data_IF_393918930235
#
_entry.id   IF_393918930235
#
_cell.length_a   1.000
_cell.length_b   1.000
_cell.length_c   1.000
_cell.angle_alpha   90.00
_cell.angle_beta   90.00
_cell.angle_gamma   90.00
#
_symmetry.space_group_name_H-M   'P 1'
#
loop_
_entity.id
_entity.type
_entity.pdbx_description
1 polymer ?
#
# COMPACT_ATOMS: atom_id res chain seq x y z
N UNK A 1 -45.01 10.21 28.91
CA UNK A 1 -45.25 11.88 28.00
C UNK A 1 -43.80 12.17 28.33
N UNK A 2 -42.74 12.07 28.55
CA UNK A 2 -41.54 12.65 28.21
C UNK A 2 -40.46 12.91 27.25
N UNK A 3 -40.62 11.96 26.50
CA UNK A 3 -40.03 11.41 25.33
C UNK A 3 -40.07 12.33 24.10
N UNK A 4 -41.55 12.86 23.61
CA UNK A 4 -41.54 14.04 22.89
C UNK A 4 -41.52 15.35 23.37
N UNK A 5 -41.05 16.11 24.36
CA UNK A 5 -39.87 17.04 24.78
C UNK A 5 -38.69 17.29 24.63
N UNK A 6 -38.03 16.10 25.26
CA UNK A 6 -36.69 15.63 24.88
C UNK A 6 -36.48 15.98 23.41
N UNK A 7 -36.95 15.10 22.25
CA UNK A 7 -37.13 15.45 21.30
C UNK A 7 -36.70 16.33 20.36
N UNK A 8 -37.52 17.76 20.39
CA UNK A 8 -37.94 18.65 20.64
C UNK A 8 -36.41 19.51 21.17
N UNK A 9 -36.01 19.47 21.89
CA UNK A 9 -35.04 20.28 22.73
C UNK A 9 -33.32 19.36 21.95
N UNK A 10 -33.56 18.47 22.09
CA UNK A 10 -32.47 17.70 21.21
C UNK A 10 -32.16 18.75 19.98
N UNK A 11 -33.46 18.69 19.06
CA UNK A 11 -33.46 19.15 17.49
C UNK A 11 -33.20 20.60 17.62
N UNK A 12 -34.07 21.29 18.58
CA UNK A 12 -33.29 23.21 18.77
C UNK A 12 -32.09 22.82 19.27
N UNK A 13 -31.36 22.30 19.75
CA UNK A 13 -29.68 22.30 20.69
C UNK A 13 -29.16 21.99 19.07
N UNK A 14 -29.06 20.98 18.69
CA UNK A 14 -28.59 20.65 17.44
C UNK A 14 -28.66 21.68 16.29
N UNK A 15 -29.93 22.20 16.01
CA UNK A 15 -29.97 23.45 15.12
C UNK A 15 -29.62 24.45 15.41
N UNK A 16 -28.87 24.84 16.40
CA UNK A 16 -28.40 26.59 17.18
C UNK A 16 -27.08 26.37 17.27
N UNK A 17 -26.09 25.40 17.47
CA UNK A 17 -24.86 25.07 17.80
C UNK A 17 -24.04 24.41 16.65
N UNK A 18 -24.38 23.99 15.23
CA UNK A 18 -23.31 23.19 14.79
C UNK A 18 -23.94 23.53 12.92
N UNK A 19 -23.39 24.18 12.29
CA UNK A 19 -23.18 24.49 10.73
C UNK A 19 -23.59 23.49 10.42
N UNK A 20 -24.71 23.40 9.39
CA UNK A 20 -25.29 21.47 8.62
C UNK A 20 -24.16 20.98 7.97
N UNK A 21 -22.80 21.32 8.14
CA UNK A 21 -21.83 21.12 7.33
C UNK A 21 -21.03 20.08 8.44
N UNK A 22 -20.98 20.34 9.70
CA UNK A 22 -20.36 19.39 11.24
C UNK A 22 -21.75 18.10 11.41
N UNK A 23 -23.13 18.46 10.78
CA UNK A 23 -23.83 17.74 10.86
C UNK A 23 -23.62 16.19 10.44
N UNK A 24 -23.55 16.65 9.32
CA UNK A 24 -22.93 15.84 7.83
C UNK A 24 -21.91 14.93 8.35
N UNK A 25 -20.74 15.53 9.13
CA UNK A 25 -19.42 14.81 9.74
C UNK A 25 -19.47 14.31 11.12
N UNK A 26 -20.77 14.65 11.65
CA UNK A 26 -21.79 13.67 13.60
C UNK A 26 -22.65 12.39 12.37
N UNK A 27 -22.78 12.20 11.03
CA UNK A 27 -23.91 11.50 10.55
C UNK A 27 -22.51 9.97 11.34
N UNK A 28 -23.11 9.47 12.21
CA UNK A 28 -23.45 8.26 12.57
C UNK A 28 -22.98 7.26 11.94
N UNK A 29 -22.11 6.43 11.12
CA UNK A 29 -22.12 5.16 10.45
C UNK A 29 -23.31 4.55 10.74
N UNK A 30 -24.26 4.06 9.76
CA UNK A 30 -25.58 3.06 9.88
C UNK A 30 -25.45 1.83 11.04
N UNK A 31 -24.29 1.33 10.86
CA UNK A 31 -23.85 0.60 11.64
C UNK A 31 -23.93 1.05 13.51
N UNK A 32 -23.49 1.99 13.39
CA UNK A 32 -22.76 2.77 14.80
C UNK A 32 -24.16 3.13 15.27
N UNK A 33 -24.81 3.33 14.20
CA UNK A 33 -26.03 4.04 14.92
C UNK A 33 -27.17 2.80 14.70
N UNK A 34 -26.99 1.65 14.83
CA UNK A 34 -27.42 0.33 15.09
C UNK A 34 -27.41 0.16 16.55
N UNK A 35 -25.70 -0.15 17.46
CA UNK A 35 -25.56 0.01 17.79
C UNK A 35 -25.65 0.25 19.39
N UNK A 36 -26.03 1.88 19.18
CA UNK A 36 -26.58 2.78 20.00
C UNK A 36 -27.97 2.28 20.42
N UNK A 37 -28.36 2.19 19.65
CA UNK A 37 -30.04 1.53 19.49
C UNK A 37 -30.38 0.56 20.06
N UNK A 38 -29.50 -0.39 19.93
CA UNK A 38 -29.10 -1.56 20.52
C UNK A 38 -29.18 -1.36 21.57
N UNK A 39 -28.18 -0.54 22.61
CA UNK A 39 -27.98 -0.41 23.91
C UNK A 39 -28.80 0.40 23.99
N UNK A 40 -29.44 1.80 23.98
CA UNK A 40 -30.39 1.99 24.25
C UNK A 40 -31.65 1.50 24.63
N UNK A 41 -32.16 0.13 23.73
CA UNK A 41 -33.56 -0.70 24.09
C UNK A 41 -33.09 -1.14 24.87
N UNK A 42 -31.55 -1.89 24.73
CA UNK A 42 -31.36 -2.97 26.32
C UNK A 42 -31.44 -2.23 27.76
N UNK A 43 -30.97 -0.77 27.57
CA UNK A 43 -31.08 -0.37 28.97
C UNK A 43 -32.54 0.35 29.30
N UNK A 44 -33.37 0.34 28.35
CA UNK A 44 -34.29 0.35 28.39
C UNK A 44 -35.38 -1.23 28.66
N UNK A 45 -35.13 -1.86 28.74
CA UNK A 45 -35.43 -3.39 28.96
C UNK A 45 -34.95 -3.40 30.56
N UNK A 46 -33.70 -3.20 30.79
CA UNK A 46 -32.96 -3.18 32.56
C UNK A 46 -33.88 -2.69 33.23
N UNK A 47 -34.12 -1.19 32.30
CA UNK A 47 -35.13 -0.01 33.32
C UNK A 47 -36.52 -0.60 34.13
N UNK A 48 -36.91 -1.13 33.21
CA UNK A 48 -38.08 -1.98 33.27
C UNK A 48 -38.18 -2.87 33.98
N UNK A 49 -37.54 -4.14 33.63
CA UNK A 49 -37.04 -4.44 34.95
C UNK A 49 -36.84 -3.96 36.11
N UNK A 50 -35.51 -3.48 36.31
CA UNK A 50 -35.78 -2.84 38.10
C UNK A 50 -37.05 -2.45 38.43
N UNK A 51 -38.05 -1.90 37.97
CA UNK A 51 -39.22 -1.41 38.01
C UNK A 51 -40.07 -2.35 38.64
N UNK A 52 -40.07 -2.86 37.90
CA UNK A 52 -40.83 -4.21 38.39
C UNK A 52 -40.30 -4.91 39.36
N UNK A 53 -38.90 -5.40 39.60
CA UNK A 53 -38.35 -5.79 41.12
C UNK A 53 -38.59 -4.38 42.38
N UNK A 54 -38.54 -3.20 41.72
CA UNK A 54 -38.98 -2.75 42.55
C UNK A 54 -40.43 -2.65 43.51
N UNK A 55 -40.98 -3.03 42.65
CA UNK A 55 -42.73 -2.70 43.10
C UNK A 55 -42.89 -4.26 43.47
N UNK A 56 -42.01 -5.44 43.24
CA UNK A 56 -42.27 -6.50 44.21
C UNK A 56 -41.77 -6.23 45.54
N UNK A 57 -40.89 -5.75 45.38
CA UNK A 57 -40.53 -5.63 47.27
C UNK A 57 -41.27 -4.53 47.89
N UNK A 58 -41.54 -3.69 47.11
CA UNK A 58 -42.13 -2.80 48.30
C UNK A 58 -43.22 -3.61 48.50
N UNK A 59 -44.01 -4.31 47.66
CA UNK A 59 -45.12 -5.54 47.84
C UNK A 59 -44.99 -6.32 49.06
N UNK A 60 -43.61 -6.40 49.16
CA UNK A 60 -42.92 -8.16 49.78
C UNK A 60 -43.10 -7.65 51.52
N UNK A 61 -42.41 -5.84 51.33
CA UNK A 61 -42.15 -5.37 52.60
C UNK A 61 -43.42 -4.95 53.10
N UNK A 62 -44.50 -4.41 52.74
CA UNK A 62 -45.85 -4.42 53.34
C UNK A 62 -46.17 -5.90 53.95
N UNK A 63 -46.15 -6.86 52.86
CA UNK A 63 -46.66 -8.22 53.68
C UNK A 63 -45.68 -8.36 55.18
N UNK A 64 -44.70 -8.74 54.83
CA UNK A 64 -43.79 -8.71 56.27
C UNK A 64 -43.90 -7.29 57.11
N UNK A 65 -44.61 -6.11 57.10
CA UNK A 65 -44.63 -5.30 58.13
C UNK A 65 -46.18 -5.79 58.57
N UNK A 66 -47.25 -6.29 57.46
CA UNK A 66 -48.54 -6.68 58.56
C UNK A 66 -48.24 -7.72 58.83
N UNK A 67 -47.74 -9.16 58.40
CA UNK A 67 -47.35 -10.55 59.45
C UNK A 67 -46.30 -10.13 60.43
N UNK A 68 -45.53 -9.23 60.69
CA UNK A 68 -45.22 -8.90 62.03
C UNK A 68 -46.05 -8.21 63.16
N UNK A 69 -46.96 -7.57 62.36
CA UNK A 69 -47.65 -6.91 63.69
C UNK A 69 -48.91 -8.08 63.86
N UNK A 70 -49.06 -8.80 63.06
CA UNK A 70 -50.00 -10.04 63.48
C UNK A 70 -49.11 -11.26 64.51
N UNK A 71 -47.91 -10.96 64.33
CA UNK A 71 -46.94 -12.22 65.30
C UNK A 71 -47.05 -11.46 66.66
N UNK A 72 -46.77 -9.85 66.47
CA UNK A 72 -46.86 -9.17 68.11
C UNK A 72 -48.13 -9.21 68.22
N UNK A 73 -49.22 -9.12 67.71
CA UNK A 73 -50.26 -9.30 68.66
C UNK A 73 -50.65 -10.58 69.35
N UNK A 74 -50.07 -11.34 68.39
CA UNK A 74 -50.25 -12.97 69.01
C UNK A 74 -49.46 -13.22 70.11
N UNK A 75 -48.36 -12.33 70.24
CA UNK A 75 -47.25 -12.81 71.56
C UNK A 75 -47.81 -11.88 72.53
N UNK A 76 -48.31 -11.05 72.07
CA UNK A 76 -49.04 -9.77 73.19
C UNK A 76 -50.11 -10.86 73.76
N UNK A 77 -51.33 -11.42 73.26
CA UNK A 77 -52.18 -12.06 73.87
C UNK A 77 -51.34 -13.77 75.07
N UNK A 78 -50.14 -13.82 74.17
CA UNK A 78 -49.30 -14.75 75.02
C UNK A 78 -48.98 -14.42 76.08
N UNK A 79 -49.05 -13.51 76.39
CA UNK A 79 -48.05 -12.49 77.75
C UNK A 79 -46.45 -12.65 77.85
N UNK A 80 -46.42 -12.36 76.21
CA UNK A 80 -44.58 -12.70 75.95
C UNK A 80 -44.35 -11.45 74.98
N UNK A 81 -44.86 -9.96 75.25
CA UNK A 81 -44.54 -8.92 74.44
C UNK A 81 -42.93 -8.83 74.29
N UNK A 82 -42.52 -8.48 72.95
CA UNK A 82 -40.82 -8.50 72.80
C UNK A 82 -40.35 -7.41 74.29
N UNK A 83 -41.38 -6.52 74.88
CA UNK A 83 -40.90 -5.56 75.72
C UNK A 83 -40.04 -6.15 77.50
N UNK A 84 -41.41 -7.78 77.24
CA UNK A 84 -41.04 -8.26 78.30
C UNK A 84 -39.33 -9.10 78.39
N UNK A 85 -38.81 -8.94 77.52
CA UNK A 85 -37.60 -9.37 77.19
C UNK A 85 -36.26 -8.24 77.79
N UNK A 86 -35.91 -9.19 78.24
CA UNK A 86 -33.97 -8.47 78.38
C UNK A 86 -33.45 -7.62 77.30
N UNK A 87 -33.11 -6.33 77.98
CA UNK A 87 -32.62 -5.72 76.69
C UNK A 87 -31.45 -6.15 76.36
N UNK A 88 -30.91 -7.10 76.27
CA UNK A 88 -29.57 -8.09 76.21
C UNK A 88 -30.22 -9.30 75.14
N UNK A 89 -31.39 -9.63 75.16
CA UNK A 89 -31.85 -10.33 74.37
C UNK A 89 -32.65 -9.74 73.40
N UNK A 90 -33.72 -8.30 73.66
CA UNK A 90 -34.16 -7.46 72.68
C UNK A 90 -32.92 -7.62 71.38
N UNK A 91 -31.87 -7.45 71.85
CA UNK A 91 -30.47 -7.11 71.23
C UNK A 91 -29.88 -7.92 70.25
N UNK A 92 -29.86 -9.10 70.89
CA UNK A 92 -29.49 -10.24 70.32
C UNK A 92 -30.70 -10.48 69.11
N UNK A 93 -32.03 -10.80 69.43
CA UNK A 93 -32.66 -10.69 68.68
C UNK A 93 -32.98 -9.98 67.10
N UNK A 94 -32.77 -8.41 67.57
CA UNK A 94 -32.57 -7.62 66.09
C UNK A 94 -31.13 -7.95 65.76
N UNK A 95 -30.26 -8.19 66.18
CA UNK A 95 -28.67 -8.74 65.32
C UNK A 95 -29.46 -10.26 64.43
N UNK A 96 -29.99 -11.00 65.24
CA UNK A 96 -30.34 -12.14 64.29
C UNK A 96 -31.47 -11.75 62.78
N UNK A 97 -32.50 -10.74 63.68
CA UNK A 97 -33.23 -10.80 62.54
C UNK A 97 -32.53 -9.95 61.25
N UNK A 98 -31.85 -9.01 61.71
CA UNK A 98 -30.36 -8.29 60.59
C UNK A 98 -29.95 -9.05 59.51
N UNK A 99 -29.33 -10.07 60.47
CA UNK A 99 -28.56 -11.12 59.53
C UNK A 99 -29.03 -12.44 58.85
N UNK A 100 -30.68 -12.42 59.00
CA UNK A 100 -31.31 -13.21 58.79
C UNK A 100 -32.09 -12.19 57.16
N UNK A 101 -32.45 -11.32 57.69
CA UNK A 101 -32.82 -10.34 56.60
C UNK A 101 -31.41 -9.87 55.31
N UNK A 102 -30.18 -9.76 55.89
CA UNK A 102 -29.08 -9.61 54.89
C UNK A 102 -28.90 -10.85 54.18
N UNK A 103 -28.91 -12.26 54.66
CA UNK A 103 -29.14 -13.45 54.00
C UNK A 103 -30.42 -13.70 53.31
N UNK A 104 -31.51 -13.24 53.33
CA UNK A 104 -32.88 -13.63 52.78
C UNK A 104 -33.69 -14.76 53.08
N UNK A 105 -33.10 -15.07 54.37
CA UNK A 105 -33.91 -15.77 55.42
C UNK A 105 -34.88 -15.94 55.96
N UNK A 106 -36.15 -16.71 55.73
CA UNK A 106 -37.44 -16.79 56.32
C UNK A 106 -37.48 -17.01 57.80
N UNK A 107 -36.83 -17.87 58.53
CA UNK A 107 -36.53 -18.75 59.42
C UNK A 107 -35.08 -18.76 59.69
N UNK A 108 -35.04 -18.17 61.29
CA UNK A 108 -33.51 -18.36 61.62
C UNK A 108 -33.19 -20.01 62.48
N UNK A 109 -32.72 -20.45 61.32
CA UNK A 109 -32.18 -21.68 61.83
C UNK A 109 -30.89 -21.41 61.92
N UNK A 110 -29.95 -21.85 62.52
CA UNK A 110 -28.52 -22.20 62.39
C UNK A 110 -27.78 -23.13 61.01
N UNK A 111 -28.40 -24.23 60.72
CA UNK A 111 -28.02 -24.98 59.82
C UNK A 111 -28.23 -23.83 58.55
N UNK A 112 -29.52 -23.00 58.33
CA UNK A 112 -29.79 -22.18 57.41
C UNK A 112 -29.01 -20.99 56.90
N UNK A 113 -28.45 -20.82 58.23
CA UNK A 113 -27.72 -19.39 58.06
C UNK A 113 -26.40 -19.73 57.88
N UNK A 114 -26.15 -20.96 58.52
CA UNK A 114 -24.46 -21.50 57.76
C UNK A 114 -24.46 -21.81 56.91
N UNK A 115 -25.57 -22.61 56.28
CA UNK A 115 -25.73 -22.77 54.32
C UNK A 115 -25.86 -21.34 53.89
N UNK A 116 -26.42 -20.33 54.34
CA UNK A 116 -26.85 -19.24 52.96
C UNK A 116 -25.18 -18.40 53.36
N UNK A 117 -24.60 -18.10 54.22
CA UNK A 117 -23.44 -17.96 54.96
C UNK A 117 -22.47 -18.41 53.48
N UNK A 118 -22.27 -19.77 53.51
CA UNK A 118 -21.49 -20.33 52.77
C UNK A 118 -21.48 -20.09 51.44
N UNK A 119 -23.03 -20.32 50.78
CA UNK A 119 -23.00 -19.73 49.84
C UNK A 119 -22.66 -18.23 49.32
N UNK A 120 -22.78 -17.43 50.09
CA UNK A 120 -22.38 -15.77 50.43
C UNK A 120 -21.11 -16.05 49.84
N UNK A 121 -20.24 -16.81 50.67
CA UNK A 121 -18.77 -16.66 50.80
C UNK A 121 -17.98 -17.70 49.49
N UNK A 122 -19.42 -18.46 48.60
CA UNK A 122 -18.76 -18.89 47.58
C UNK A 122 -18.58 -17.69 46.06
N UNK A 123 -20.00 -17.11 46.29
CA UNK A 123 -20.26 -16.29 45.20
C UNK A 123 -19.17 -15.08 45.58
N UNK A 124 -18.93 -14.44 46.80
CA UNK A 124 -17.71 -13.55 46.86
C UNK A 124 -16.43 -14.15 46.01
N UNK A 125 -16.29 -15.36 46.13
CA UNK A 125 -15.05 -16.10 45.63
C UNK A 125 -15.27 -15.88 44.59
N UNK A 126 -15.91 -16.82 43.73
CA UNK A 126 -16.90 -16.39 42.26
C UNK A 126 -16.57 -15.11 41.59
N UNK A 127 -16.80 -14.48 42.40
CA UNK A 127 -16.82 -12.86 42.12
C UNK A 127 -15.39 -12.58 42.01
N UNK A 128 -14.14 -12.21 42.85
CA UNK A 128 -13.33 -12.48 43.07
C UNK A 128 -12.32 -12.82 41.71
N UNK A 129 -12.95 -14.35 41.70
CA UNK A 129 -12.34 -14.50 40.14
C UNK A 129 -12.57 -14.30 38.77
N UNK A 130 -14.11 -13.63 38.68
CA UNK A 130 -14.79 -13.20 37.31
C UNK A 130 -14.04 -11.86 37.25
N UNK A 131 -13.75 -11.29 38.25
CA UNK A 131 -12.81 -9.61 38.21
C UNK A 131 -11.47 -9.72 37.77
N UNK A 132 -11.17 -10.74 38.04
CA UNK A 132 -10.13 -11.00 37.49
C UNK A 132 -9.59 -11.30 36.39
N UNK A 133 -10.77 -12.02 35.92
CA UNK A 133 -10.78 -12.51 34.63
C UNK A 133 -11.11 -11.39 33.49
N UNK A 134 -11.91 -10.70 33.85
CA UNK A 134 -12.25 -9.24 33.19
C UNK A 134 -11.45 -8.41 33.11
N UNK A 135 -10.87 -8.29 34.51
CA UNK A 135 -9.20 -7.35 34.23
C UNK A 135 -8.22 -7.88 33.15
N UNK A 136 -8.17 -9.16 33.42
CA UNK A 136 -6.98 -9.78 31.87
C UNK A 136 -7.47 -9.40 30.94
N UNK A 137 -9.11 -9.91 30.61
CA UNK A 137 -9.83 -9.24 28.95
C UNK A 137 -9.11 -7.69 28.88
N UNK A 138 -9.88 -7.25 29.62
CA UNK A 138 -9.32 -5.77 29.60
C UNK A 138 -8.08 -5.34 28.77
N UNK A 139 -7.50 -5.93 29.84
CA UNK A 139 -5.80 -5.66 29.58
C UNK A 139 -5.28 -5.94 28.31
N UNK A 140 -5.55 -7.25 27.68
CA UNK A 140 -5.36 -7.53 26.93
C UNK A 140 -6.06 -6.67 25.41
N UNK A 141 -7.16 -6.85 25.47
CA UNK A 141 -8.10 -6.02 24.52
C UNK A 141 -7.37 -4.13 24.39
N UNK A 142 -6.69 -4.01 25.44
CA UNK A 142 -6.23 -2.80 25.33
C UNK A 142 -4.89 -2.81 24.60
N UNK A 143 -4.10 -3.90 25.24
CA UNK A 143 -2.97 -3.58 24.36
C UNK A 143 -3.51 -4.31 22.83
N UNK A 144 -4.21 -4.80 22.41
CA UNK A 144 -4.35 -4.89 21.01
C UNK A 144 -4.81 -3.51 20.20
N UNK A 145 -5.85 -2.58 20.80
CA UNK A 145 -5.87 -1.61 20.72
C UNK A 145 -4.71 -0.58 20.03
N UNK A 146 -3.99 -0.57 21.02
CA UNK A 146 -2.85 0.20 20.87
C UNK A 146 -1.88 -0.66 19.91
N UNK A 147 -2.03 -1.97 19.59
CA UNK A 147 -1.35 -2.72 18.44
C UNK A 147 -2.54 -2.16 17.65
N UNK A 148 -3.58 -2.04 17.17
CA UNK A 148 -3.94 -1.62 16.02
C UNK A 148 -3.75 -0.13 15.81
N UNK A 149 -4.11 0.64 16.79
CA UNK A 149 -3.30 2.08 16.57
C UNK A 149 -1.94 2.13 15.92
N UNK A 150 -1.28 1.31 16.23
CA UNK A 150 0.27 1.70 16.03
C UNK A 150 0.47 1.46 14.41
N UNK A 151 -0.37 0.03 14.32
CA UNK A 151 -0.82 0.02 12.75
C UNK A 151 -1.30 0.99 11.46
N UNK A 152 -2.09 0.90 12.31
CA UNK A 152 -2.72 2.58 11.35
C UNK A 152 -1.90 3.86 11.41
N UNK A 153 -1.55 4.17 12.28
CA UNK A 153 -0.35 5.15 11.63
C UNK A 153 0.67 5.03 10.52
N UNK A 154 1.69 3.45 10.92
CA UNK A 154 2.38 3.15 10.00
C UNK A 154 1.74 3.20 8.58
N UNK A 155 0.90 2.23 8.62
CA UNK A 155 0.23 2.81 7.16
C UNK A 155 -0.33 3.81 6.86
N UNK A 156 -0.98 5.01 7.59
CA UNK A 156 -1.06 6.42 7.00
C UNK A 156 0.21 6.93 6.91
N UNK A 157 1.51 6.45 7.68
CA UNK A 157 3.03 7.10 7.14
C UNK A 157 3.48 6.58 5.49
N UNK A 158 2.83 5.57 4.93
CA UNK A 158 3.38 4.46 4.09
C UNK A 158 2.57 5.23 3.14
N UNK A 159 1.08 5.46 3.36
CA UNK A 159 0.35 6.24 2.11
C UNK A 159 0.58 7.99 1.83
N UNK A 160 1.16 8.21 2.83
CA UNK A 160 1.53 9.42 2.76
C UNK A 160 3.09 9.73 1.52
N UNK A 161 3.88 8.51 2.06
CA UNK A 161 5.05 8.34 0.80
C UNK A 161 4.70 8.33 -0.16
N UNK A 162 3.73 6.81 -0.26
CA UNK A 162 3.24 6.61 -1.66
C UNK A 162 2.54 7.50 -2.45
N UNK A 163 2.09 8.32 -2.00
CA UNK A 163 1.37 9.59 -2.05
C UNK A 163 2.15 10.87 -2.80
N UNK A 164 3.28 10.90 -2.30
CA UNK A 164 4.03 11.58 -2.77
C UNK A 164 4.96 11.21 -3.98
N UNK A 165 5.30 9.59 -3.74
CA UNK A 165 6.48 9.57 -5.11
C UNK A 165 5.36 9.35 -6.10
N UNK A 166 3.89 9.25 -6.27
CA UNK A 166 2.71 9.36 -7.29
C UNK A 166 2.84 10.83 -7.92
N UNK A 167 3.24 11.61 -7.09
CA UNK A 167 3.06 13.09 -7.22
C UNK A 167 4.33 13.55 -8.06
N UNK A 168 5.62 13.28 -8.02
CA UNK A 168 7.01 12.73 -8.48
C UNK A 168 7.03 12.20 -9.52
N UNK A 169 6.34 10.87 -10.16
CA UNK A 169 6.59 10.03 -10.74
C UNK A 169 5.50 11.06 -12.19
N UNK A 170 4.27 11.45 -11.40
CA UNK A 170 3.11 12.73 -12.51
C UNK A 170 3.87 13.12 -13.23
N UNK A 171 5.48 13.92 -12.06
CA UNK A 171 5.55 15.13 -12.79
C UNK A 171 6.79 14.83 -14.04
N UNK A 172 7.12 13.82 -13.48
CA UNK A 172 7.92 13.07 -14.40
C UNK A 172 7.72 12.94 -16.06
N UNK A 173 6.34 11.94 -15.63
CA UNK A 173 5.83 11.65 -17.07
C UNK A 173 5.42 13.08 -17.36
N UNK A 174 4.86 13.64 -17.45
CA UNK A 174 4.66 15.02 -18.01
C UNK A 174 6.16 15.79 -18.67
N UNK A 175 6.94 15.83 -17.67
CA UNK A 175 8.33 16.18 -18.55
C UNK A 175 8.63 15.55 -19.42
N UNK A 176 8.59 14.28 -19.41
CA UNK A 176 8.59 13.47 -20.60
C UNK A 176 7.98 13.17 -21.76
N UNK A 177 6.65 13.35 -21.41
CA UNK A 177 5.64 13.42 -22.65
C UNK A 177 6.08 15.14 -23.29
N UNK A 178 6.24 16.04 -22.48
CA UNK A 178 6.74 17.30 -23.18
C UNK A 178 8.07 17.37 -24.06
N UNK A 179 8.64 16.41 -23.20
CA UNK A 179 10.15 16.37 -24.19
C UNK A 179 9.97 16.00 -26.03
N UNK A 180 9.15 14.57 -25.94
CA UNK A 180 8.67 13.87 -26.65
C UNK A 180 7.88 14.65 -28.01
N UNK A 181 7.19 15.53 -27.53
CA UNK A 181 6.75 16.79 -28.41
C UNK A 181 7.33 17.55 -28.97
N UNK A 182 8.52 17.95 -28.46
CA UNK A 182 9.53 18.76 -28.76
C UNK A 182 10.62 17.99 -29.95
N UNK A 183 10.72 16.60 -28.93
CA UNK A 183 11.61 15.87 -30.30
C UNK A 183 10.70 15.42 -31.59
N UNK A 184 9.46 15.36 -31.57
CA UNK A 184 8.88 15.18 -32.77
C UNK A 184 8.29 16.15 -33.76
N UNK A 185 8.43 17.60 -32.65
CA UNK A 185 8.50 18.60 -33.51
C UNK A 185 9.79 18.50 -34.56
N UNK A 186 10.86 18.60 -34.17
CA UNK A 186 12.23 18.59 -34.50
C UNK A 186 12.09 17.43 -35.71
N UNK A 187 12.05 16.25 -35.72
CA UNK A 187 12.30 15.39 -36.46
C UNK A 187 11.02 15.99 -37.71
N UNK A 188 10.38 16.25 -37.15
CA UNK A 188 9.03 16.96 -38.63
C UNK A 188 9.91 18.28 -38.76
N UNK A 189 10.83 19.10 -38.54
CA UNK A 189 11.81 19.83 -38.76
C UNK A 189 12.70 19.36 -39.83
N UNK A 190 13.69 18.40 -39.59
CA UNK A 190 14.55 17.96 -40.10
C UNK A 190 14.30 16.98 -41.16
N UNK A 191 13.00 16.54 -40.99
CA UNK A 191 12.28 16.03 -42.87
C UNK A 191 11.92 16.70 -43.96
N UNK A 192 11.47 17.95 -43.13
CA UNK A 192 10.93 19.09 -44.05
C UNK A 192 12.38 19.53 -44.48
N UNK A 193 13.33 19.87 -44.10
CA UNK A 193 15.09 20.26 -44.76
C UNK A 193 15.27 19.26 -45.19
N UNK A 194 15.65 18.28 -44.81
CA UNK A 194 15.97 16.84 -46.11
C UNK A 194 15.32 17.18 -47.07
N UNK A 195 14.08 17.21 -47.15
CA UNK A 195 13.38 17.33 -48.30
C UNK A 195 13.46 18.34 -49.60
N UNK A 196 13.99 19.38 -48.41
CA UNK A 196 13.99 20.85 -49.50
C UNK A 196 15.49 21.14 -49.88
N UNK A 197 16.63 19.86 -49.25
CA UNK A 197 17.76 19.44 -49.76
C UNK A 197 17.89 18.41 -50.85
N UNK A 198 16.79 17.75 -50.41
CA UNK A 198 16.92 16.75 -51.91
C UNK A 198 16.62 17.22 -53.23
N UNK A 199 15.28 17.98 -52.90
CA UNK A 199 14.81 19.10 -54.09
C UNK A 199 15.73 19.88 -54.70
N UNK A 200 16.99 20.46 -54.09
CA UNK A 200 17.69 21.44 -54.15
C UNK A 200 18.96 20.70 -55.38
N UNK A 201 18.89 19.56 -54.51
CA UNK A 201 20.29 18.63 -54.83
C UNK A 201 19.58 18.34 -56.71
N UNK A 202 18.54 17.42 -56.59
CA UNK A 202 17.74 16.94 -57.94
C UNK A 202 17.64 18.51 -58.99
N UNK A 203 17.68 19.39 -58.10
CA UNK A 203 17.25 20.78 -59.52
C UNK A 203 18.40 21.05 -59.91
N UNK A 204 19.86 20.66 -58.92
CA UNK A 204 20.97 20.94 -59.59
C UNK A 204 21.74 19.58 -60.33
N UNK A 205 20.97 19.10 -60.49
CA UNK A 205 21.18 17.36 -61.81
C UNK A 205 22.41 16.94 -60.79
N UNK A 206 22.33 17.18 -59.26
CA UNK A 206 23.09 16.17 -58.56
C UNK A 206 22.35 14.36 -59.15
N UNK A 207 22.96 13.73 -59.88
CA UNK A 207 22.41 11.90 -59.61
C UNK A 207 23.43 11.69 -59.07
N UNK A 208 22.87 10.16 -58.29
CA UNK A 208 23.96 9.50 -57.25
C UNK A 208 25.21 8.90 -58.25
N UNK A 209 25.40 8.41 -59.33
CA UNK A 209 27.00 8.47 -60.05
C UNK A 209 27.82 9.61 -59.63
N UNK A 210 27.72 10.88 -59.99
CA UNK A 210 28.79 12.01 -59.35
C UNK A 210 28.78 11.62 -58.00
N UNK A 211 28.63 11.54 -56.85
CA UNK A 211 28.38 11.09 -55.57
C UNK A 211 29.87 10.35 -55.41
N UNK A 212 31.22 11.58 -54.46
CA UNK A 212 32.06 11.01 -54.46
C UNK A 212 32.56 9.56 -54.50
N UNK A 213 32.10 8.92 -53.42
CA UNK A 213 32.27 7.50 -53.21
C UNK A 213 32.05 6.50 -54.57
N UNK A 214 31.14 6.97 -55.27
CA UNK A 214 31.25 6.07 -56.72
C UNK A 214 31.84 7.15 -57.66
N UNK A 215 32.41 7.90 -57.75
CA UNK A 215 33.94 8.46 -58.66
C UNK A 215 35.00 7.89 -58.24
N UNK A 216 34.99 7.64 -56.91
CA UNK A 216 36.35 7.15 -56.34
C UNK A 216 36.49 5.54 -56.82
N UNK A 217 35.21 4.54 -57.19
CA UNK A 217 34.57 3.78 -57.04
C UNK A 217 35.28 3.42 -58.84
N UNK A 218 34.65 4.17 -59.76
CA UNK A 218 35.04 4.38 -61.55
C UNK A 218 36.07 4.78 -61.44
N UNK A 219 37.59 5.96 -60.61
CA UNK A 219 38.71 6.17 -60.87
C UNK A 219 39.65 4.72 -60.70
N UNK A 220 38.82 4.51 -59.72
CA UNK A 220 39.66 2.97 -59.26
C UNK A 220 39.44 2.21 -60.66
N UNK A 221 38.44 1.92 -60.64
CA UNK A 221 37.98 0.83 -62.18
C UNK A 221 38.49 1.24 -63.21
N UNK A 222 38.64 2.60 -63.65
CA UNK A 222 39.20 3.16 -64.64
C UNK A 222 40.96 3.56 -64.97
N UNK A 223 41.40 2.97 -63.71
CA UNK A 223 42.76 3.12 -63.30
C UNK A 223 43.36 1.31 -63.97
N UNK A 224 42.37 0.61 -63.08
CA UNK A 224 42.78 -0.76 -63.53
C UNK A 224 42.50 -0.76 -64.87
N UNK A 225 41.62 -0.23 -65.50
CA UNK A 225 41.24 -1.08 -67.09
C UNK A 225 42.40 0.16 -68.06
N UNK A 226 42.77 1.25 -67.52
CA UNK A 226 44.20 1.76 -68.04
C UNK A 226 45.77 1.25 -67.53
N UNK A 227 45.62 0.47 -66.57
CA UNK A 227 46.98 -0.54 -66.51
C UNK A 227 46.97 -1.33 -67.63
N UNK A 228 45.84 -2.05 -67.49
CA UNK A 228 45.21 -3.30 -68.41
C UNK A 228 45.76 -2.87 -70.26
N UNK A 229 45.19 -1.16 -70.39
CA UNK A 229 45.40 -1.44 -71.81
C UNK A 229 46.59 -1.43 -72.14
N UNK A 230 48.14 -0.63 -71.13
CA UNK A 230 49.10 -0.19 -71.27
C UNK A 230 49.82 -1.25 -71.14
N UNK A 231 49.87 -2.64 -70.88
CA UNK A 231 49.99 -3.71 -70.18
C UNK A 231 50.00 -4.19 -72.06
N UNK A 232 48.45 -4.09 -72.73
CA UNK A 232 48.46 -4.56 -74.32
C UNK A 232 48.94 -3.66 -74.77
N UNK A 233 49.39 -2.34 -75.03
CA UNK A 233 49.79 -1.69 -75.60
C UNK A 233 51.76 -1.96 -75.68
N UNK A 234 51.76 -2.12 -74.68
CA UNK A 234 53.81 -2.55 -74.58
C UNK A 234 53.75 -3.98 -75.45
N UNK A 235 52.61 -4.85 -74.96
CA UNK A 235 52.71 -6.33 -76.02
C UNK A 235 52.57 -6.09 -77.35
N UNK A 236 51.87 -5.30 -77.72
CA UNK A 236 51.44 -5.03 -79.00
C UNK A 236 52.73 -4.50 -80.25
N UNK A 237 53.35 -3.44 -79.20
CA UNK A 237 54.82 -2.67 -79.03
C UNK A 237 55.88 -3.56 -79.39
N UNK A 238 55.88 -4.80 -77.93
CA UNK A 238 56.76 -5.38 -78.63
C UNK A 238 56.25 -6.53 -79.88
N UNK A 239 55.58 -6.68 -80.09
CA UNK A 239 54.95 -7.63 -81.59
C UNK A 239 55.36 -6.69 -82.93
N UNK A 240 54.92 -5.24 -82.38
CA UNK A 240 55.52 -4.72 -83.83
C UNK A 240 57.08 -4.50 -83.84
N UNK A 241 57.83 -4.46 -83.32
CA UNK A 241 59.30 -3.85 -82.70
C UNK A 241 59.81 -6.13 -83.39
N UNK A 242 59.26 -7.07 -83.38
CA UNK A 242 59.19 -8.14 -84.72
C UNK A 242 60.05 -7.91 -85.55
N UNK A 243 60.44 -8.59 -86.24
CA UNK A 243 61.02 -8.36 -87.70
C UNK A 243 59.70 -9.47 -88.36
N UNK A 244 59.50 -9.09 -89.82
CA UNK A 244 58.41 -10.34 -90.08
C UNK A 244 58.79 -11.18 -90.84
N UNK A 245 60.07 -11.23 -90.59
CA UNK A 245 60.96 -12.45 -91.65
C UNK A 245 61.98 -13.48 -90.46
N UNK A 246 62.04 -14.70 -90.45
CA UNK A 246 62.85 -15.23 -89.66
C UNK A 246 64.04 -15.25 -90.19
N UNK A 247 64.56 -14.61 -90.87
CA UNK A 247 66.43 -14.26 -91.32
C UNK A 247 66.15 -13.05 -90.42
N UNK A 248 65.75 -12.00 -90.29
CA UNK A 248 65.48 -10.55 -89.47
C UNK A 248 65.53 -10.89 -88.19
N UNK A 249 64.77 -11.75 -87.73
CA UNK A 249 64.43 -12.09 -85.66
C UNK A 249 66.24 -12.95 -85.70
N UNK A 250 66.62 -14.14 -86.19
CA UNK A 250 67.58 -14.15 -86.75
C UNK A 250 69.46 -13.33 -86.12
N UNK A 251 69.21 -12.87 -87.42
CA UNK A 251 70.48 -11.14 -87.12
C UNK A 251 69.77 -10.70 -85.90
N UNK A 252 68.63 -10.23 -85.54
CA UNK A 252 68.53 -9.21 -84.14
C UNK A 252 68.62 -10.07 -82.66
N UNK A 253 68.61 -11.57 -82.89
CA UNK A 253 69.22 -12.19 -81.23
C UNK A 253 70.37 -12.41 -81.64
N UNK A 254 71.22 -12.21 -83.10
CA UNK A 254 72.37 -12.28 -82.79
C UNK A 254 73.29 -11.47 -82.60
N UNK A 255 72.87 -10.22 -82.54
CA UNK A 255 73.09 -8.79 -82.19
C UNK A 255 72.92 -8.31 -81.02
N UNK A 256 71.47 -8.70 -80.05
CA UNK A 256 71.09 -8.84 -78.66
C UNK A 256 72.19 -9.77 -78.10
N UNK A 257 72.90 -10.70 -78.81
CA UNK A 257 73.59 -11.73 -77.75
C UNK A 257 74.71 -11.44 -77.67
N UNK A 258 75.66 -10.61 -78.95
CA UNK A 258 76.87 -9.89 -78.87
C UNK A 258 76.82 -8.81 -77.88
N UNK A 259 75.51 -8.17 -77.65
CA UNK A 259 75.79 -6.58 -76.70
C UNK A 259 75.34 -7.49 -75.44
N UNK A 260 75.38 -8.17 -75.41
CA UNK A 260 74.99 -8.80 -73.82
C UNK A 260 76.19 -9.36 -73.68
N UNK A 261 76.96 -9.89 -74.30
CA UNK A 261 78.57 -10.27 -74.54
C UNK A 261 78.93 -9.31 -73.76
N UNK A 262 78.94 -8.39 -74.59
CA UNK A 262 80.43 -7.15 -74.51
C UNK A 262 79.36 -6.21 -73.17
N UNK A 263 78.42 -6.51 -72.73
CA UNK A 263 77.84 -6.05 -71.75
C UNK A 263 78.27 -6.59 -70.15
N UNK A 264 78.34 -8.06 -70.46
CA UNK A 264 78.89 -9.02 -69.38
C UNK A 264 80.64 -8.71 -69.47
N UNK A 265 81.04 -8.48 -70.69
CA UNK A 265 82.65 -8.20 -70.66
C UNK A 265 82.38 -6.75 -69.69
N UNK A 266 81.86 -6.48 -70.14
CA UNK A 266 81.62 -4.83 -69.53
C UNK A 266 81.64 -5.02 -67.42
N UNK A 267 80.88 -5.67 -67.39
CA UNK A 267 80.72 -5.85 -65.83
C UNK A 267 81.54 -6.66 -65.18
N UNK A 268 82.09 -7.82 -66.17
CA UNK A 268 83.70 -8.58 -65.76
C UNK A 268 84.38 -7.74 -65.44
N UNK A 269 85.11 -6.82 -66.69
CA UNK A 269 86.27 -6.25 -66.22
C UNK A 269 85.87 -5.17 -65.26
N UNK A 270 84.71 -4.45 -65.07
CA UNK A 270 84.35 -3.62 -64.13
C UNK A 270 84.18 -4.61 -62.78
N UNK A 271 83.98 -5.55 -62.81
CA UNK A 271 84.16 -6.48 -61.08
C UNK A 271 85.69 -6.79 -61.07
N UNK A 272 86.47 -7.29 -61.81
CA UNK A 272 87.57 -7.20 -61.95
C UNK A 272 88.73 -6.43 -61.15
N UNK A 273 87.86 -5.17 -61.59
CA UNK A 273 88.61 -3.56 -61.27
C UNK A 273 88.29 -3.47 -59.47
N UNK A 274 87.66 -4.19 -58.75
CA UNK A 274 87.43 -4.24 -57.01
C UNK A 274 88.41 -5.31 -56.54
#
# INVERSE_FOLDING_TARGET
MDQHRNAGFVERLCGELLPEQQLAQLALEPAALREVQQRAAAQGEASAQAAVLSSEAARQAQQYEAEARRVAEVLEVAGLPLDSLSSRAQLAAARVAAICGALGLARPSLPDMLAAWAALKLDESRAVVLQATLRQQMSETEADAARARARLEQLRSALARVQQQQAGAERRSRAEEQQVGELEAKQAEYVRTLDKCARKLAANGVTPEIHHSNLVERSAALQGVQGRAEELQSQLEAYHNLPASALGAGMMLQQARERLRAAQERLESGLAEL
#
